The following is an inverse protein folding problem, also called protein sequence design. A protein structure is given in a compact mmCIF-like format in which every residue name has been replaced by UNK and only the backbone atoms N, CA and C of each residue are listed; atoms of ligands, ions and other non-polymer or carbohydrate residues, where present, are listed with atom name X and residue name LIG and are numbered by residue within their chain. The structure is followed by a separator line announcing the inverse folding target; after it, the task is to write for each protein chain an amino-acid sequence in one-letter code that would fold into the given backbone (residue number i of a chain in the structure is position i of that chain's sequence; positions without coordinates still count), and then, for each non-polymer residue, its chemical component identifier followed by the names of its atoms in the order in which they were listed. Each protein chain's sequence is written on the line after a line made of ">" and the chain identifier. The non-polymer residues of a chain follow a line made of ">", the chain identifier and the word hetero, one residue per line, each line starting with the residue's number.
data_IF_722294292269
#
_entry.id   IF_722294292269
#
_cell.length_a   1.000
_cell.length_b   1.000
_cell.length_c   1.000
_cell.angle_alpha   90.00
_cell.angle_beta   90.00
_cell.angle_gamma   90.00
#
_symmetry.space_group_name_H-M   'P 1'
#
loop_
_entity.id
_entity.type
_entity.pdbx_description
1 polymer ?
#
# COMPACT_ATOMS: atom_id res chain seq x y z
N UNK A 1 20.72 18.33 7.82
CA UNK A 1 19.89 18.41 9.00
C UNK A 1 18.40 18.13 8.50
N UNK A 2 18.45 18.79 7.89
CA UNK A 2 16.48 19.28 7.41
C UNK A 2 15.89 18.20 6.68
N UNK A 3 17.16 17.13 6.42
CA UNK A 3 16.42 15.52 5.69
C UNK A 3 15.92 14.76 6.10
N UNK A 4 16.18 14.73 7.43
CA UNK A 4 15.40 13.59 8.29
C UNK A 4 13.55 13.78 8.58
N UNK A 5 13.75 15.29 8.46
CA UNK A 5 12.50 16.19 8.63
C UNK A 5 11.60 16.06 7.41
N UNK A 6 12.39 15.68 6.30
CA UNK A 6 11.50 15.35 4.82
C UNK A 6 10.65 13.79 4.94
N UNK A 7 11.52 13.13 5.60
CA UNK A 7 10.76 11.86 5.50
C UNK A 7 9.80 12.00 6.36
N UNK A 8 9.53 12.65 7.35
CA UNK A 8 7.79 12.44 8.26
C UNK A 8 6.93 13.77 7.37
N UNK A 9 6.93 14.08 6.28
CA UNK A 9 6.01 14.76 5.60
C UNK A 9 5.06 13.16 5.25
N UNK A 10 5.43 12.09 4.92
CA UNK A 10 4.65 11.34 4.32
C UNK A 10 4.37 9.70 5.60
N UNK A 11 3.41 10.21 6.52
CA UNK A 11 3.25 9.03 7.88
C UNK A 11 2.62 8.12 7.10
N UNK A 12 3.21 7.27 7.89
CA UNK A 12 2.62 5.36 7.55
C UNK A 12 1.74 5.45 8.19
N UNK A 13 0.93 4.63 7.22
CA UNK A 13 -0.65 4.16 8.39
C UNK A 13 -0.51 2.45 8.21
N UNK A 14 -0.04 1.55 9.54
CA UNK A 14 -0.47 0.55 9.54
C UNK A 14 -2.08 0.09 9.25
N UNK A 15 -2.07 -0.55 8.15
CA UNK A 15 -3.60 -1.09 8.02
C UNK A 15 -3.86 -2.87 7.94
N UNK A 16 -2.92 -3.09 7.40
CA UNK A 16 -2.84 -4.79 7.47
C UNK A 16 -4.26 -5.69 6.56
N UNK A 17 -3.79 -5.42 5.62
CA UNK A 17 -5.31 -6.26 4.57
C UNK A 17 -4.66 -6.68 3.80
N UNK A 18 -5.34 -8.24 3.37
CA UNK A 18 -4.42 -9.38 2.17
C UNK A 18 -4.85 -8.17 1.00
N UNK A 19 -4.22 -8.52 0.12
CA UNK A 19 -3.78 -7.72 -1.25
C UNK A 19 -3.63 -9.32 -2.20
N UNK A 20 -3.49 -8.80 -3.92
CA UNK A 20 -3.25 -9.23 -4.88
C UNK A 20 -1.82 -8.36 -4.95
N UNK A 21 -1.46 -8.57 -6.12
CA UNK A 21 -0.29 -7.95 -6.71
C UNK A 21 0.08 -8.52 -8.24
N UNK A 22 0.71 -7.68 -8.70
CA UNK A 22 0.93 -8.07 -10.20
C UNK A 22 1.93 -7.21 -10.63
N UNK A 23 3.28 -8.44 -11.21
CA UNK A 23 4.18 -7.88 -11.80
C UNK A 23 4.61 -8.21 -12.89
N UNK A 24 3.67 -7.55 -14.04
CA UNK A 24 4.04 -8.04 -15.38
C UNK A 24 3.08 -9.36 -15.38
N UNK A 25 3.92 -10.34 -15.67
CA UNK A 25 2.81 -11.69 -16.01
C UNK A 25 2.89 -12.38 -14.66
N UNK A 26 3.60 -11.89 -13.33
CA UNK A 26 3.72 -12.91 -12.33
C UNK A 26 2.66 -12.13 -11.15
N UNK A 27 1.78 -13.22 -10.61
CA UNK A 27 1.07 -12.65 -9.97
C UNK A 27 1.17 -13.39 -8.46
N UNK A 28 0.81 -12.34 -7.35
CA UNK A 28 1.01 -12.66 -5.88
C UNK A 28 0.11 -12.32 -4.75
N UNK A 29 -0.16 -13.43 -3.88
CA UNK A 29 -0.54 -12.55 -2.70
C UNK A 29 0.46 -11.99 -1.51
N UNK A 30 -0.31 -11.20 -1.02
CA UNK A 30 0.95 -10.54 0.30
C UNK A 30 -0.27 -9.75 1.24
N UNK A 31 0.27 -8.98 2.20
CA UNK A 31 -0.08 -8.44 2.93
C UNK A 31 0.40 -6.86 3.06
N UNK A 32 -0.92 -6.06 2.70
CA UNK A 32 -0.62 -4.74 2.63
C UNK A 32 -0.81 -3.90 4.23
N UNK A 33 0.67 -4.03 4.48
CA UNK A 33 1.28 -3.53 5.86
C UNK A 33 0.78 -2.45 6.58
N UNK A 34 1.11 -1.23 5.56
CA UNK A 34 1.07 0.09 5.55
C UNK A 34 1.14 1.01 4.23
N UNK A 35 0.41 2.15 4.35
CA UNK A 35 0.11 3.05 3.39
C UNK A 35 0.99 4.52 4.01
N UNK A 36 1.13 5.25 2.77
CA UNK A 36 1.36 6.58 3.01
C UNK A 36 1.10 7.32 1.58
N UNK A 37 1.13 8.53 1.36
CA UNK A 37 0.59 8.75 0.45
C UNK A 37 1.64 9.23 -0.82
N UNK A 38 2.49 8.32 -0.48
CA UNK A 38 4.18 8.13 -1.83
C UNK A 38 4.23 6.91 -2.04
N UNK A 39 3.72 5.75 -0.99
CA UNK A 39 4.08 4.71 -1.21
C UNK A 39 3.21 3.26 -0.32
N UNK A 40 3.91 1.89 -0.21
CA UNK A 40 3.30 0.96 0.29
C UNK A 40 3.89 0.12 0.55
N UNK A 41 3.98 -0.91 1.50
CA UNK A 41 4.77 -1.96 2.06
C UNK A 41 3.92 -2.73 2.08
N UNK A 42 4.70 -3.48 1.78
CA UNK A 42 3.65 -5.16 1.03
C UNK A 42 4.82 -5.94 1.65
N UNK A 43 3.78 -7.15 2.79
CA UNK A 43 4.67 -8.31 3.55
C UNK A 43 4.35 -9.46 3.35
N UNK A 44 4.95 -10.30 3.78
CA UNK A 44 4.32 -11.99 3.46
C UNK A 44 4.29 -12.21 2.02
N UNK A 45 4.88 -12.08 1.27
CA UNK A 45 4.92 -12.41 0.06
C UNK A 45 4.82 -13.83 -0.43
N UNK A 46 3.87 -13.50 -1.20
CA UNK A 46 3.66 -15.59 -1.85
C UNK A 46 4.87 -16.18 -2.61
N UNK A 47 5.47 -15.11 -3.52
CA UNK A 47 6.46 -15.38 -4.49
C UNK A 47 7.84 -14.62 -4.28
N UNK A 48 9.12 -14.58 -5.35
CA UNK A 48 9.90 -14.14 -5.06
C UNK A 48 9.77 -12.41 -5.22
N UNK A 49 10.51 -11.54 -4.61
CA UNK A 49 10.32 -10.61 -4.58
C UNK A 49 10.75 -9.82 -5.90
N UNK A 50 9.91 -8.92 -6.55
CA UNK A 50 10.00 -8.61 -7.83
C UNK A 50 11.11 -7.19 -7.62
N UNK A 51 12.13 -7.51 -8.78
CA UNK A 51 13.32 -6.62 -8.76
C UNK A 51 12.86 -5.18 -8.45
N UNK A 52 13.89 -4.12 -7.67
CA UNK A 52 13.89 -2.93 -7.60
C UNK A 52 13.41 -2.18 -9.00
N UNK A 53 12.67 -1.27 -9.67
CA UNK A 53 11.90 -0.70 -10.77
C UNK A 53 10.96 -1.17 -11.43
N UNK A 54 10.56 -2.39 -11.17
CA UNK A 54 9.31 -3.03 -11.88
C UNK A 54 8.27 -2.62 -11.39
N UNK A 55 7.25 -2.33 -12.21
CA UNK A 55 6.02 -1.91 -12.14
C UNK A 55 5.67 -2.94 -11.36
N UNK A 56 4.41 -2.45 -10.53
CA UNK A 56 3.45 -3.23 -10.11
C UNK A 56 2.31 -2.77 -10.09
N UNK A 57 1.27 -3.74 -9.78
CA UNK A 57 -0.12 -2.93 -9.28
C UNK A 57 -0.79 -3.95 -8.13
N UNK A 58 -1.52 -3.17 -6.68
CA UNK A 58 -1.61 -4.04 -6.30
C UNK A 58 -3.17 -3.49 -5.57
N UNK A 59 -4.15 -4.71 -5.61
CA UNK A 59 -5.24 -4.67 -5.70
C UNK A 59 -5.62 -5.03 -4.12
N UNK A 60 -6.52 -4.13 -3.28
CA UNK A 60 -6.91 -4.50 -1.93
C UNK A 60 -8.59 -4.08 -1.75
N UNK A 61 -9.25 -4.88 -1.00
CA UNK A 61 -9.98 -4.41 -0.62
C UNK A 61 -10.83 -3.96 0.22
N UNK A 62 -11.10 -2.70 0.50
CA UNK A 62 -11.97 -1.36 1.85
C UNK A 62 -13.00 -2.35 2.09
N UNK A 63 -13.18 -2.42 3.33
CA UNK A 63 -14.34 -3.09 3.78
C UNK A 63 -14.70 -1.59 4.72
N UNK A 64 -16.00 -0.78 4.23
CA UNK A 64 -16.49 0.19 5.13
C UNK A 64 -16.53 -0.42 6.82
N UNK A 65 -15.93 0.68 7.38
CA UNK A 65 -16.27 0.31 9.04
C UNK A 65 -18.00 0.60 9.49
N UNK A 66 -18.42 1.30 8.78
CA UNK A 66 -20.18 1.77 9.14
C UNK A 66 -20.75 0.32 8.35
N UNK A 67 -20.19 -0.35 7.07
CA UNK A 67 -21.22 -0.69 6.41
C UNK A 67 -20.51 -2.30 5.55
N UNK A 68 -20.24 -3.37 6.48
CA UNK A 68 -19.73 -4.28 6.21
C UNK A 68 -20.13 -4.89 5.01
N UNK A 69 -21.37 -5.03 4.41
CA UNK A 69 -21.70 -4.96 2.68
C UNK A 69 -20.93 -4.33 1.86
N UNK A 70 -20.43 -3.16 2.14
CA UNK A 70 -19.79 -2.05 1.02
C UNK A 70 -18.09 -2.29 1.32
N UNK A 71 -17.84 -3.02 -0.03
CA UNK A 71 -16.66 -3.13 -0.19
C UNK A 71 -16.32 -2.93 -1.67
N UNK A 72 -14.62 -1.69 -0.98
CA UNK A 72 -14.50 -0.57 -2.99
C UNK A 72 -13.25 -1.83 -2.61
N UNK A 73 -13.36 -1.95 -3.77
CA UNK A 73 -11.78 -2.43 -4.54
C UNK A 73 -11.05 -1.22 -4.95
N UNK A 74 -9.93 -1.34 -4.56
CA UNK A 74 -8.66 -0.43 -4.60
C UNK A 74 -7.37 -0.80 -5.05
N UNK A 75 -6.54 -0.13 -6.47
CA UNK A 75 -5.64 -0.33 -7.14
C UNK A 75 -4.98 0.71 -6.39
N UNK A 76 -3.57 0.08 -6.70
CA UNK A 76 -2.33 1.08 -6.81
C UNK A 76 -1.44 0.20 -7.36
N UNK A 77 -0.73 1.67 -8.26
CA UNK A 77 -0.19 1.23 -9.38
C UNK A 77 1.37 2.13 -9.34
N UNK A 78 2.42 1.24 -8.77
CA UNK A 78 3.70 1.98 -8.42
C UNK A 78 5.15 0.94 -9.14
N UNK A 79 6.00 1.34 -8.56
CA UNK A 79 7.21 0.53 -9.01
C UNK A 79 7.76 0.15 -7.63
N UNK A 80 8.41 -0.44 -7.69
CA UNK A 80 9.83 -1.05 -6.56
C UNK A 80 10.41 -0.41 -6.09
N UNK A 81 11.21 0.11 -5.10
CA UNK A 81 11.79 0.92 -4.40
C UNK A 81 12.67 0.14 -3.99
N UNK A 82 12.38 -0.71 -3.20
CA UNK A 82 13.10 -1.57 -2.61
C UNK A 82 13.02 -3.11 -1.95
N UNK A 83 13.43 -4.13 -1.45
CA UNK A 83 12.52 -5.22 -1.09
C UNK A 83 13.63 -6.26 0.01
N UNK A 84 13.25 -7.21 0.49
CA UNK A 84 13.69 -8.50 0.77
C UNK A 84 13.13 -9.82 0.92
N UNK A 85 14.06 -10.66 1.25
CA UNK A 85 13.13 -12.18 1.04
C UNK A 85 11.64 -12.58 0.83
N UNK A 86 11.07 -11.84 1.48
CA UNK A 86 9.45 -11.99 1.94
C UNK A 86 8.90 -10.67 2.03
N UNK A 87 9.40 -9.11 1.62
CA UNK A 87 8.70 -7.88 1.55
C UNK A 87 8.91 -7.27 0.53
N UNK A 88 8.14 -6.11 0.27
CA UNK A 88 8.78 -5.35 -1.07
C UNK A 88 8.24 -4.26 -0.62
N UNK A 89 8.42 -2.62 -1.25
CA UNK A 89 8.20 -1.21 -0.95
C UNK A 89 8.17 -0.88 -2.00
N UNK A 90 6.71 -0.51 -2.76
CA UNK A 90 6.15 0.60 -3.80
C UNK A 90 6.36 2.28 -3.52
N UNK A 91 6.34 3.04 -4.24
CA UNK A 91 6.28 3.93 -4.67
C UNK A 91 5.04 4.32 -5.29
N UNK A 92 4.01 5.10 -5.58
CA UNK A 92 3.05 5.06 -6.16
C UNK A 92 3.41 5.97 -8.09
N UNK A 93 3.00 5.51 -8.77
CA UNK A 93 3.14 6.64 -10.23
C UNK A 93 2.32 7.65 -10.25
N UNK A 94 1.39 7.85 -9.37
CA UNK A 94 0.93 9.11 -9.19
C UNK A 94 0.48 9.56 -7.47
N UNK A 95 1.43 10.26 -6.99
CA UNK A 95 1.08 10.50 -5.65
C UNK A 95 -0.57 11.23 -5.20
N UNK A 96 -0.44 11.97 -6.36
CA UNK A 96 -1.68 12.90 -6.24
C UNK A 96 -2.71 12.67 -6.98
N UNK A 97 -3.04 11.13 -7.05
CA UNK A 97 -4.36 10.12 -7.15
C UNK A 97 -4.96 10.43 -6.14
N UNK A 98 -6.34 11.27 -6.69
CA UNK A 98 -7.57 11.16 -5.48
C UNK A 98 -8.06 10.25 -4.51
N UNK A 99 -7.96 8.76 -5.29
CA UNK A 99 -8.71 7.34 -4.52
C UNK A 99 -7.47 6.95 -4.06
N UNK A 100 -5.99 7.09 -4.08
CA UNK A 100 -4.67 7.07 -3.26
C UNK A 100 -4.79 7.52 -1.88
N UNK A 101 -5.18 9.15 -2.00
CA UNK A 101 -5.41 10.11 -1.25
C UNK A 101 -6.30 9.60 0.13
N UNK A 102 -7.53 9.50 -0.87
CA UNK A 102 -8.47 9.05 -0.19
C UNK A 102 -8.67 7.91 0.52
N UNK A 103 -8.01 6.61 0.21
CA UNK A 103 -7.48 5.33 0.92
C UNK A 103 -6.97 5.95 1.83
N UNK A 104 -5.86 6.09 2.35
CA UNK A 104 -5.07 7.03 3.23
C UNK A 104 -6.06 7.35 4.35
N UNK A 105 -6.43 8.30 3.81
CA UNK A 105 -7.27 9.16 4.25
C UNK A 105 -8.04 8.17 5.24
N UNK A 106 -9.12 7.23 4.47
CA UNK A 106 -9.80 6.21 5.37
C UNK A 106 -8.95 5.62 6.16
N UNK A 107 -8.19 5.33 5.77
CA UNK A 107 -7.19 4.19 6.63
C UNK A 107 -6.89 5.18 8.06
N UNK A 108 -6.41 6.15 8.20
CA UNK A 108 -5.90 6.96 9.17
C UNK A 108 -7.21 6.80 9.97
N UNK A 109 -8.62 7.59 9.79
CA UNK A 109 -9.45 7.60 10.25
C UNK A 109 -9.85 5.94 11.25
N UNK A 110 -9.73 4.58 10.63
CA UNK A 110 -10.36 3.64 10.47
C UNK A 110 -9.05 3.08 12.00
N UNK A 111 -7.67 3.27 11.72
CA UNK A 111 -6.62 3.75 12.84
C UNK A 111 -7.01 4.02 14.04
N UNK A 112 -7.09 5.94 14.15
CA UNK A 112 -7.71 6.12 14.69
C UNK A 112 -9.12 6.40 15.62
N UNK A 113 -9.95 5.36 15.37
CA UNK A 113 -11.31 4.68 15.33
C UNK A 113 -11.24 4.30 17.31
N UNK A 114 -11.99 4.93 18.11
CA UNK A 114 -11.90 3.75 19.17
C UNK A 114 -12.96 2.63 19.05
N UNK A 115 -12.45 1.70 19.93
CA UNK A 115 -12.66 0.91 19.92
C UNK A 115 -13.73 0.21 20.53
#
# INVERSE_FOLDING_TARGET
>A
MTATTNRRRDTRIPIRLDGFYSAGQVGGVGLLANISYSGALIEDISTRPPEIGTPIVVCVYLISPHDFEEVTPLELTGHVVRHSLVDFAIEYEDNHDPDVRRMVDDAAAIVAAPR
#
